data_IF_884920460905
#
_entry.id   IF_884920460905
#
_cell.length_a   1.000
_cell.length_b   1.000
_cell.length_c   1.000
_cell.angle_alpha   90.00
_cell.angle_beta   90.00
_cell.angle_gamma   90.00
#
_symmetry.space_group_name_H-M   'P 1'
#
loop_
_entity.id
_entity.type
_entity.pdbx_description
1 polymer ?
#
# COMPACT_ATOMS: atom_id res chain seq x y z
N UNK A 1 1.25 -32.95 5.65
CA UNK A 1 0.36 -32.98 6.17
C UNK A 1 0.46 -31.97 7.93
N UNK A 2 -0.16 -30.98 7.37
CA UNK A 2 0.15 -29.33 8.43
C UNK A 2 -1.41 -29.36 9.06
N UNK A 3 -1.05 -29.93 10.23
CA UNK A 3 -1.59 -29.43 11.86
C UNK A 3 -2.14 -27.87 12.28
N UNK A 4 -3.20 -27.53 12.08
CA UNK A 4 -3.14 -25.96 12.37
C UNK A 4 -4.09 -25.97 13.40
N UNK A 5 -3.34 -25.50 14.51
CA UNK A 5 -4.22 -25.72 15.72
C UNK A 5 -5.14 -24.34 16.28
N UNK A 6 -6.51 -24.45 15.89
CA UNK A 6 -6.90 -23.40 16.26
C UNK A 6 -7.90 -22.90 17.59
N UNK A 7 -7.40 -21.93 17.95
CA UNK A 7 -7.73 -21.70 20.00
C UNK A 7 -8.97 -21.42 20.04
N UNK A 8 -10.02 -22.28 20.77
CA UNK A 8 -11.08 -22.20 21.38
C UNK A 8 -11.63 -21.15 21.26
N UNK A 9 -10.96 -20.11 21.54
CA UNK A 9 -11.64 -18.62 22.02
C UNK A 9 -12.25 -17.64 20.79
N UNK A 10 -11.51 -18.36 19.45
CA UNK A 10 -11.70 -17.47 18.18
C UNK A 10 -12.88 -18.30 17.72
N UNK A 11 -12.99 -19.80 17.81
CA UNK A 11 -14.56 -20.52 18.05
C UNK A 11 -15.56 -19.53 18.76
N UNK A 12 -15.40 -18.66 19.40
CA UNK A 12 -16.80 -18.41 20.12
C UNK A 12 -17.13 -16.93 19.71
N UNK A 13 -17.30 -16.56 18.34
CA UNK A 13 -17.93 -15.55 17.24
C UNK A 13 -16.65 -14.72 16.74
N UNK A 14 -15.09 -14.73 16.89
CA UNK A 14 -14.60 -13.93 16.09
C UNK A 14 -14.66 -15.08 14.82
N UNK A 15 -14.41 -13.93 13.08
CA UNK A 15 -13.95 -14.28 12.39
C UNK A 15 -12.65 -15.35 12.20
N UNK A 16 -12.27 -16.34 11.75
CA UNK A 16 -11.16 -16.61 11.69
C UNK A 16 -10.54 -17.01 9.68
N UNK A 17 -9.38 -16.00 9.91
CA UNK A 17 -9.31 -15.59 8.32
C UNK A 17 -7.97 -16.52 8.09
N UNK A 18 -7.53 -17.71 6.99
CA UNK A 18 -6.50 -17.95 7.12
C UNK A 18 -6.24 -17.64 5.68
N UNK A 19 -5.01 -17.09 5.63
CA UNK A 19 -4.23 -16.68 4.53
C UNK A 19 -2.76 -16.96 4.04
N UNK A 20 -2.14 -17.83 2.94
CA UNK A 20 -0.80 -18.30 2.93
C UNK A 20 -0.28 -16.92 3.38
N UNK A 21 1.01 -17.31 4.27
CA UNK A 21 1.92 -15.93 4.85
C UNK A 21 2.44 -14.95 3.25
N UNK A 22 2.81 -15.64 2.39
CA UNK A 22 3.16 -14.70 1.01
C UNK A 22 2.20 -14.00 0.60
N UNK A 23 1.29 -14.34 0.70
CA UNK A 23 -0.46 -13.44 0.06
C UNK A 23 -0.90 -12.13 1.23
N UNK A 24 -0.23 -12.79 2.51
CA UNK A 24 -0.67 -11.90 3.11
C UNK A 24 0.35 -10.41 3.72
N UNK A 25 1.82 -11.04 3.33
CA UNK A 25 3.36 -9.90 3.12
C UNK A 25 3.04 -9.54 2.22
N UNK A 26 2.14 -9.62 0.53
CA UNK A 26 2.63 -9.01 -0.22
C UNK A 26 0.97 -8.04 0.02
N UNK A 27 0.03 -8.32 0.39
CA UNK A 27 -1.05 -6.80 1.05
C UNK A 27 -0.34 -6.33 1.69
N UNK A 28 0.09 -6.81 2.93
CA UNK A 28 0.74 -5.47 3.84
C UNK A 28 1.76 -4.56 3.05
N UNK A 29 2.37 -5.28 2.09
CA UNK A 29 3.25 -4.21 1.00
C UNK A 29 2.51 -3.78 0.20
N UNK A 30 1.48 -3.76 -0.24
CA UNK A 30 0.25 -3.06 -1.08
C UNK A 30 0.28 -1.91 -0.19
N UNK A 31 -0.49 -2.58 1.03
CA UNK A 31 -1.26 -1.29 2.18
C UNK A 31 0.12 -0.13 2.39
N UNK A 32 1.26 -0.34 2.91
CA UNK A 32 1.94 0.76 2.83
C UNK A 32 2.47 1.76 1.99
N UNK A 33 2.51 1.38 0.90
CA UNK A 33 2.86 1.53 -0.99
C UNK A 33 1.26 2.32 -1.28
N UNK A 34 0.52 1.83 -1.13
CA UNK A 34 -1.08 2.67 -1.55
C UNK A 34 -1.28 3.81 -0.79
N UNK A 35 -1.51 2.93 0.29
CA UNK A 35 -2.72 3.63 1.42
C UNK A 35 -1.50 4.95 2.52
N UNK A 36 -0.55 4.68 2.54
CA UNK A 36 0.16 5.25 2.84
C UNK A 36 0.85 6.69 2.33
N UNK A 37 0.73 6.55 0.36
CA UNK A 37 0.84 7.04 -0.37
C UNK A 37 2.59 7.33 -0.06
N UNK A 38 3.14 6.16 -1.13
CA UNK A 38 4.66 5.93 -1.47
C UNK A 38 5.46 7.00 -1.16
N UNK A 39 6.32 7.02 -0.17
CA UNK A 39 7.24 8.23 -0.07
C UNK A 39 8.21 8.39 -1.35
N UNK A 40 7.50 9.57 -1.73
CA UNK A 40 7.90 10.02 -2.82
C UNK A 40 9.66 10.50 -2.91
N UNK A 41 10.24 9.60 -3.79
CA UNK A 41 11.75 9.81 -3.96
C UNK A 41 12.28 11.35 -3.99
N UNK A 42 13.53 11.58 -3.73
CA UNK A 42 14.25 13.23 -3.82
C UNK A 42 13.89 13.41 -5.28
N UNK A 43 13.85 12.84 -6.69
CA UNK A 43 13.40 13.39 -7.86
C UNK A 43 12.09 13.72 -8.03
N UNK A 44 10.87 12.58 -7.41
CA UNK A 44 10.05 12.54 -7.75
C UNK A 44 9.33 14.03 -7.30
N UNK A 45 9.39 14.03 -5.91
CA UNK A 45 9.17 15.73 -4.88
C UNK A 45 9.86 16.42 -6.32
N UNK A 46 11.23 16.37 -6.23
CA UNK A 46 11.64 17.39 -7.25
C UNK A 46 10.95 17.84 -9.22
N UNK A 47 10.38 16.93 -9.47
CA UNK A 47 9.39 16.77 -10.30
C UNK A 47 8.31 17.55 -10.50
N UNK A 48 7.52 17.35 -9.17
CA UNK A 48 5.87 17.71 -8.87
C UNK A 48 6.25 19.18 -8.24
N UNK A 49 7.39 19.51 -7.76
CA UNK A 49 7.52 21.13 -7.87
C UNK A 49 7.51 21.90 -8.58
N UNK A 50 8.28 21.61 -10.18
CA UNK A 50 9.01 21.72 -11.09
C UNK A 50 7.49 21.66 -11.76
N UNK A 51 6.49 20.47 -12.18
CA UNK A 51 5.49 20.89 -12.79
C UNK A 51 4.58 21.74 -11.81
N UNK A 52 4.44 21.95 -11.07
CA UNK A 52 3.97 22.85 -10.07
C UNK A 52 3.80 24.16 -10.68
N UNK A 53 5.15 24.88 -10.63
CA UNK A 53 5.21 25.89 -11.28
C UNK A 53 5.26 26.26 -12.47
N UNK A 54 5.49 25.20 -13.50
CA UNK A 54 4.89 25.21 -15.02
C UNK A 54 3.39 25.60 -15.16
N UNK A 55 2.50 24.38 -14.17
CA UNK A 55 0.79 25.05 -14.44
C UNK A 55 0.65 26.39 -14.10
N UNK A 56 1.50 26.86 -12.95
CA UNK A 56 1.54 28.41 -12.61
C UNK A 56 1.39 29.51 -13.82
N UNK A 57 3.02 28.83 -14.69
CA UNK A 57 3.07 29.96 -15.38
C UNK A 57 2.41 29.47 -17.06
N UNK A 58 1.55 28.86 -16.99
CA UNK A 58 0.94 28.25 -18.16
C UNK A 58 1.47 27.19 -18.91
N UNK A 59 2.49 26.94 -18.40
CA UNK A 59 3.43 26.13 -19.48
C UNK A 59 3.46 24.56 -18.83
N UNK A 60 2.09 24.08 -19.17
CA UNK A 60 1.90 22.46 -18.69
C UNK A 60 1.85 21.76 -20.38
N UNK A 61 2.00 20.67 -20.55
CA UNK A 61 1.49 19.79 -21.29
C UNK A 61 0.53 18.78 -21.39
N UNK A 62 -0.65 18.90 -21.46
CA UNK A 62 -1.74 17.60 -21.56
C UNK A 62 -1.65 16.81 -22.27
N UNK A 63 -1.21 15.44 -21.73
CA UNK A 63 -0.83 14.34 -22.64
C UNK A 63 -2.66 13.05 -22.62
#
# INVERSE_FOLDING_TARGET
MATVTIPKKITKGEELIVIPRKEYQGFLDWQKHIVMGGKLTKSEKKALLEARREMYRGDYVIV
#
